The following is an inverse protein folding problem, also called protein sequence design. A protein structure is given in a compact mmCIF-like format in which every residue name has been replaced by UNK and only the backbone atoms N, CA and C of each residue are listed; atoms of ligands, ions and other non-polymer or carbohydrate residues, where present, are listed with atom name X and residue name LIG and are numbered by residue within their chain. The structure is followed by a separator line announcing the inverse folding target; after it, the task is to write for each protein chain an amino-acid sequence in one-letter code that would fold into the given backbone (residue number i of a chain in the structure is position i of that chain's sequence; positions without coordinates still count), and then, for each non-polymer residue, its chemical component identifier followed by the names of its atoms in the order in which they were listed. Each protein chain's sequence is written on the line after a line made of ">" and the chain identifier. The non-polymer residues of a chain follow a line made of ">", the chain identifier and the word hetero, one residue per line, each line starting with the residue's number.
data_IF_630366454022
#
_entry.id   IF_630366454022
#
_cell.length_a   1.000
_cell.length_b   1.000
_cell.length_c   1.000
_cell.angle_alpha   90.00
_cell.angle_beta   90.00
_cell.angle_gamma   90.00
#
_symmetry.space_group_name_H-M   'P 1'
#
loop_
_entity.id
_entity.type
_entity.pdbx_description
1 polymer ?
#
# COMPACT_ATOMS: atom_id res chain seq x y z
N UNK A 1 -35.62 -3.69 25.26
CA UNK A 1 -36.48 -2.74 24.25
C UNK A 1 -35.27 -1.40 24.08
N UNK A 2 -34.77 -0.72 24.14
CA UNK A 2 -33.44 0.13 23.89
C UNK A 2 -32.19 -1.12 23.07
N UNK A 3 -31.91 -2.34 24.59
CA UNK A 3 -30.89 -3.23 24.56
C UNK A 3 -30.91 -4.42 22.85
N UNK A 4 -31.87 -4.40 22.74
CA UNK A 4 -31.62 -5.40 21.61
C UNK A 4 -31.61 -4.85 20.62
N UNK A 5 -31.75 -3.90 20.33
CA UNK A 5 -31.35 -2.65 18.89
C UNK A 5 -30.32 -2.45 19.23
N UNK A 6 -29.66 -1.97 20.04
CA UNK A 6 -28.29 -1.22 20.68
C UNK A 6 -27.06 -2.90 20.36
N UNK A 7 -27.49 -3.92 20.69
CA UNK A 7 -26.69 -5.22 20.58
C UNK A 7 -26.48 -4.93 18.75
N UNK A 8 -27.84 -5.00 18.50
CA UNK A 8 -27.89 -5.77 16.76
C UNK A 8 -27.08 -4.33 16.05
N UNK A 9 -27.06 -3.06 16.48
CA UNK A 9 -25.96 -2.35 15.52
C UNK A 9 -24.69 -2.58 16.22
N UNK A 10 -24.12 -2.72 17.35
CA UNK A 10 -23.01 -2.40 17.93
C UNK A 10 -22.31 -4.12 17.03
N UNK A 11 -22.79 -5.38 17.39
CA UNK A 11 -22.61 -6.58 16.35
C UNK A 11 -22.52 -6.19 14.81
N UNK A 12 -23.01 -5.37 14.35
CA UNK A 12 -23.13 -5.12 12.62
C UNK A 12 -21.75 -4.31 12.56
N UNK A 13 -21.71 -3.21 13.47
CA UNK A 13 -20.21 -2.69 13.15
C UNK A 13 -18.94 -3.11 13.80
N UNK A 14 -19.16 -4.44 14.39
CA UNK A 14 -17.98 -5.26 14.64
C UNK A 14 -17.92 -6.36 13.57
N UNK A 15 -18.63 -6.79 12.66
CA UNK A 15 -18.83 -7.13 11.35
C UNK A 15 -18.35 -6.79 10.44
N UNK A 16 -18.66 -5.20 10.23
CA UNK A 16 -17.98 -4.70 9.24
C UNK A 16 -16.81 -4.41 9.33
N UNK A 17 -16.18 -4.17 10.84
CA UNK A 17 -14.50 -3.62 10.94
C UNK A 17 -13.78 -5.03 10.76
N UNK A 18 -14.32 -5.87 11.02
CA UNK A 18 -13.28 -7.27 10.81
C UNK A 18 -13.66 -7.87 9.20
N UNK A 19 -14.83 -7.78 8.80
CA UNK A 19 -15.06 -8.12 7.03
C UNK A 19 -14.07 -6.78 6.27
N UNK A 20 -14.17 -5.88 6.94
CA UNK A 20 -13.14 -5.04 6.37
C UNK A 20 -11.61 -5.11 6.74
N UNK A 21 -10.85 -5.36 7.41
CA UNK A 21 -9.66 -5.63 7.57
C UNK A 21 -9.34 -7.20 6.70
N UNK A 22 -10.31 -8.23 7.18
CA UNK A 22 -9.78 -9.15 6.13
C UNK A 22 -9.53 -8.92 4.71
N UNK A 23 -10.69 -8.16 4.55
CA UNK A 23 -10.64 -7.98 3.04
C UNK A 23 -9.07 -6.71 2.36
N UNK A 24 -8.46 -6.31 3.12
CA UNK A 24 -7.74 -5.24 3.19
C UNK A 24 -6.54 -5.94 3.42
N UNK A 25 -6.34 -7.17 3.92
CA UNK A 25 -5.00 -7.94 4.44
C UNK A 25 -5.46 -8.73 3.06
N UNK A 26 -6.35 -9.53 2.60
CA UNK A 26 -6.58 -10.09 1.26
C UNK A 26 -6.00 -9.21 -0.13
N UNK A 27 -6.49 -8.06 0.29
CA UNK A 27 -6.27 -7.48 -1.18
C UNK A 27 -4.36 -6.75 -1.00
N UNK A 28 -3.84 -6.78 0.04
CA UNK A 28 -2.74 -6.54 0.32
C UNK A 28 -1.71 -7.76 0.26
N UNK A 29 -1.89 -9.42 0.58
CA UNK A 29 -1.45 -10.28 0.14
C UNK A 29 -1.36 -10.52 -1.32
N UNK A 30 -2.25 -10.49 -1.88
CA UNK A 30 -2.57 -10.55 -3.44
C UNK A 30 -1.58 -9.34 -4.15
N UNK A 31 -1.74 -8.21 -3.86
CA UNK A 31 -0.93 -7.13 -4.31
C UNK A 31 0.70 -7.06 -4.43
N UNK A 32 0.99 -8.16 -2.97
CA UNK A 32 2.42 -8.32 -2.43
C UNK A 32 2.75 -9.95 -3.77
N UNK A 33 2.11 -10.53 -3.96
CA UNK A 33 2.45 -11.77 -4.82
C UNK A 33 3.41 -11.47 -5.96
N UNK A 34 4.00 -12.44 -6.15
CA UNK A 34 4.87 -12.71 -7.20
C UNK A 34 4.95 -11.88 -8.56
N UNK A 35 3.70 -11.91 -9.15
CA UNK A 35 2.94 -11.47 -10.28
C UNK A 35 2.91 -10.27 -9.85
N UNK A 36 2.64 -9.53 -9.10
CA UNK A 36 2.79 -8.07 -8.96
C UNK A 36 3.49 -7.27 -8.25
N UNK A 37 3.76 -7.14 -7.19
CA UNK A 37 5.12 -6.15 -6.42
C UNK A 37 5.93 -6.97 -6.29
N UNK A 38 5.78 -7.78 -6.40
CA UNK A 38 7.22 -8.94 -6.52
C UNK A 38 8.40 -8.81 -7.80
N UNK A 39 7.35 -9.05 -8.93
CA UNK A 39 7.81 -8.81 -10.43
C UNK A 39 8.24 -7.19 -10.46
N UNK A 40 7.40 -6.59 -10.25
CA UNK A 40 7.90 -5.12 -9.96
C UNK A 40 9.35 -4.66 -9.03
N UNK A 41 9.42 -5.45 -7.94
CA UNK A 41 10.87 -5.52 -7.46
C UNK A 41 11.87 -6.15 -8.00
N UNK A 42 11.43 -7.13 -8.82
CA UNK A 42 12.51 -7.65 -9.90
C UNK A 42 12.30 -7.24 -10.87
N UNK A 43 12.12 -6.49 -11.63
CA UNK A 43 12.35 -5.18 -12.73
C UNK A 43 12.97 -4.44 -12.17
N UNK A 44 13.28 -3.79 -10.92
CA UNK A 44 14.15 -3.27 -10.63
C UNK A 44 15.68 -3.55 -10.34
N UNK A 45 15.93 -4.30 -9.79
CA UNK A 45 16.90 -5.61 -9.75
C UNK A 45 17.48 -5.77 -11.01
N UNK A 46 16.85 -5.73 -12.04
CA UNK A 46 17.19 -5.94 -13.83
C UNK A 46 17.70 -4.32 -13.80
N UNK A 47 17.24 -3.26 -13.56
CA UNK A 47 17.59 -2.22 -13.67
C UNK A 47 18.82 -1.90 -13.26
N UNK A 48 19.38 -2.12 -12.31
CA UNK A 48 20.18 -2.34 -10.92
C UNK A 48 21.15 -2.94 -11.54
N UNK A 49 21.24 -4.22 -12.09
CA UNK A 49 21.96 -4.58 -12.95
C UNK A 49 22.71 -4.10 -13.95
N UNK A 50 21.65 -3.31 -14.65
CA UNK A 50 22.25 -2.23 -16.10
C UNK A 50 23.05 -1.26 -15.81
N UNK A 51 22.52 -0.57 -14.32
CA UNK A 51 23.67 0.52 -13.88
C UNK A 51 24.78 0.21 -13.42
N UNK A 52 25.17 -1.44 -12.97
CA UNK A 52 26.27 -2.01 -12.39
C UNK A 52 26.99 -2.27 -13.67
N UNK A 53 26.44 -2.20 -15.09
CA UNK A 53 27.23 -2.52 -16.33
C UNK A 53 27.52 -1.21 -16.91
N UNK A 54 26.66 -0.67 -16.45
CA UNK A 54 27.28 1.28 -16.44
C UNK A 54 28.61 1.65 -16.38
N UNK A 55 28.49 1.22 -14.76
CA UNK A 55 29.78 1.17 -13.80
C UNK A 55 30.99 0.53 -14.56
N UNK A 56 30.91 -0.55 -15.02
CA UNK A 56 31.93 -1.30 -15.18
C UNK A 56 32.38 -0.30 -16.94
N UNK A 57 31.85 0.41 -18.01
CA UNK A 57 32.00 1.00 -18.55
C UNK A 57 32.57 2.22 -18.44
N UNK A 58 32.57 2.92 -17.38
CA UNK A 58 32.90 3.76 -16.86
C UNK A 58 34.22 3.14 -16.54
N UNK A 59 34.61 2.60 -15.93
CA UNK A 59 35.89 2.02 -15.10
C UNK A 59 37.02 1.41 -16.16
N UNK A 60 36.45 0.97 -17.60
CA UNK A 60 37.07 0.68 -18.29
C UNK A 60 37.60 2.02 -18.65
N UNK A 61 36.79 3.58 -19.39
CA UNK A 61 37.14 4.78 -19.50
C UNK A 61 38.24 5.43 -18.82
N UNK A 62 37.89 5.06 -17.70
CA UNK A 62 38.84 6.06 -16.38
C UNK A 62 39.98 5.14 -16.83
N UNK A 63 40.41 3.85 -16.89
CA UNK A 63 41.50 3.67 -16.97
C UNK A 63 42.29 4.06 -18.25
N UNK A 64 41.15 3.75 -19.56
CA UNK A 64 42.22 4.33 -20.41
C UNK A 64 42.11 6.03 -20.17
N UNK A 65 41.73 6.70 -19.43
CA UNK A 65 42.25 8.18 -19.56
C UNK A 65 43.32 8.42 -18.67
N UNK A 66 43.19 7.51 -17.57
CA UNK A 66 44.00 7.65 -17.01
C UNK A 66 45.74 6.76 -17.62
N UNK A 67 46.01 5.79 -18.46
CA UNK A 67 46.79 5.55 -19.24
C UNK A 67 47.47 6.60 -20.48
N UNK A 68 46.26 7.55 -20.64
CA UNK A 68 46.79 8.48 -21.34
C UNK A 68 47.02 9.95 -20.81
N UNK A 69 46.75 9.76 -19.75
CA UNK A 69 47.39 11.42 -19.08
C UNK A 69 48.49 10.92 -18.58
N UNK A 70 48.96 9.45 -18.39
CA UNK A 70 50.42 9.07 -17.78
C UNK A 70 51.10 9.10 -19.23
N UNK A 71 50.57 9.15 -20.40
CA UNK A 71 51.33 9.35 -21.17
C UNK A 71 51.62 10.49 -22.03
N UNK A 72 50.87 11.88 -21.67
CA UNK A 72 50.86 12.86 -21.99
C UNK A 72 51.56 13.49 -21.37
N UNK A 73 51.52 13.35 -20.06
CA UNK A 73 52.52 13.59 -18.73
C UNK A 73 53.96 13.68 -19.26
N UNK A 74 54.24 12.46 -19.51
CA UNK A 74 55.61 12.07 -19.96
C UNK A 74 56.55 13.02 -21.29
N UNK A 75 54.85 12.75 -22.26
CA UNK A 75 55.97 13.00 -23.78
C UNK A 75 55.88 15.24 -23.63
N UNK A 76 54.24 15.36 -22.92
CA UNK A 76 54.23 16.66 -23.09
C UNK A 76 53.87 17.41 -24.18
N UNK A 77 53.42 16.30 -25.27
CA UNK A 77 53.23 16.75 -26.95
C UNK A 77 51.87 17.16 -26.74
N UNK A 78 51.59 18.08 -27.75
CA UNK A 78 49.75 18.23 -27.51
C UNK A 78 49.44 17.56 -28.23
N UNK A 79 49.51 16.23 -28.95
CA UNK A 79 48.50 15.48 -29.68
C UNK A 79 47.99 14.60 -28.43
N UNK A 80 49.01 14.36 -27.90
CA UNK A 80 48.97 13.12 -26.43
C UNK A 80 48.06 14.30 -25.58
N UNK A 81 48.21 15.56 -25.46
CA UNK A 81 47.13 16.22 -24.50
C UNK A 81 45.78 16.52 -25.18
N UNK A 82 45.47 16.51 -26.10
CA UNK A 82 44.51 15.96 -26.82
C UNK A 82 43.89 15.11 -26.86
N UNK A 83 44.54 13.77 -26.89
CA UNK A 83 43.63 12.82 -26.50
C UNK A 83 43.02 12.51 -24.90
N UNK A 84 44.14 12.52 -24.20
CA UNK A 84 43.61 12.63 -22.74
C UNK A 84 42.61 13.61 -22.79
N UNK A 85 42.40 14.81 -22.93
CA UNK A 85 41.07 15.70 -23.11
C UNK A 85 39.60 14.87 -23.25
N UNK A 86 40.26 14.05 -24.31
CA UNK A 86 38.84 13.52 -25.23
C UNK A 86 38.72 12.16 -24.17
N UNK A 87 39.47 11.61 -23.61
CA UNK A 87 39.59 10.59 -22.80
C UNK A 87 38.63 11.05 -21.51
N UNK A 88 38.77 12.60 -21.34
CA UNK A 88 38.09 12.70 -19.69
C UNK A 88 37.02 13.18 -20.00
N UNK A 89 36.71 13.41 -21.13
CA UNK A 89 35.36 14.10 -21.74
C UNK A 89 34.30 12.55 -21.93
N UNK A 90 34.61 11.77 -22.16
CA UNK A 90 34.74 10.62 -22.48
C UNK A 90 33.93 9.99 -21.21
N UNK A 91 34.52 9.60 -20.16
CA UNK A 91 34.65 9.69 -18.37
C UNK A 91 33.63 10.30 -18.56
N UNK A 92 33.64 11.46 -18.15
CA UNK A 92 32.39 12.38 -17.73
C UNK A 92 31.07 12.03 -18.44
N UNK A 93 31.05 12.19 -19.73
CA UNK A 93 29.74 11.80 -20.52
C UNK A 93 29.26 10.17 -20.10
N UNK A 94 30.13 9.20 -19.86
CA UNK A 94 29.65 7.81 -19.51
C UNK A 94 29.11 7.90 -18.26
N UNK A 95 29.96 9.00 -17.20
CA UNK A 95 29.21 8.74 -16.03
C UNK A 95 28.46 9.93 -15.58
N UNK A 96 28.03 10.72 -16.47
CA UNK A 96 26.90 11.21 -16.42
C UNK A 96 25.19 10.59 -16.69
N UNK A 97 25.43 9.67 -18.02
CA UNK A 97 24.60 8.47 -18.49
C UNK A 97 23.75 7.83 -17.31
N UNK A 98 25.10 7.43 -16.42
CA UNK A 98 24.50 6.54 -15.68
C UNK A 98 24.13 7.17 -14.62
N UNK A 99 24.39 8.41 -13.90
CA UNK A 99 24.16 9.39 -12.69
C UNK A 99 22.37 9.67 -13.57
N UNK A 100 22.27 9.84 -14.71
CA UNK A 100 20.64 10.29 -15.09
C UNK A 100 19.97 8.93 -15.24
N UNK A 101 20.39 7.54 -15.76
CA UNK A 101 19.97 5.94 -15.44
C UNK A 101 19.46 6.13 -13.91
N UNK A 102 20.28 6.47 -12.75
CA UNK A 102 20.51 6.72 -11.60
C UNK A 102 19.22 7.36 -11.15
N UNK A 103 18.77 8.23 -11.46
CA UNK A 103 17.40 9.27 -11.29
C UNK A 103 16.38 8.92 -11.69
N UNK A 104 16.56 8.21 -12.81
CA UNK A 104 15.14 7.45 -13.47
C UNK A 104 14.77 6.03 -12.66
N UNK A 105 16.19 5.81 -12.52
CA UNK A 105 15.90 4.19 -10.89
C UNK A 105 15.31 5.02 -9.84
N UNK A 106 15.53 5.74 -9.46
CA UNK A 106 15.13 6.49 -8.14
C UNK A 106 13.98 7.17 -8.59
N UNK A 107 13.20 7.21 -9.75
CA UNK A 107 11.62 7.74 -9.85
C UNK A 107 11.02 6.81 -9.85
N UNK A 108 12.02 5.14 -10.27
CA UNK A 108 10.76 4.46 -10.38
C UNK A 108 10.73 3.69 -9.40
N UNK A 109 11.52 3.71 -8.52
CA UNK A 109 11.45 2.89 -6.88
C UNK A 109 10.67 3.57 -5.93
N UNK A 110 10.26 5.31 -6.20
CA UNK A 110 10.00 6.44 -5.71
C UNK A 110 8.20 5.95 -5.54
N UNK A 111 7.88 5.55 -7.32
CA UNK A 111 6.38 4.57 -7.12
C UNK A 111 5.87 3.92 -6.79
N UNK A 112 6.64 2.78 -6.85
CA UNK A 112 7.08 1.57 -5.79
C UNK A 112 6.70 1.52 -4.46
N UNK A 113 7.38 2.76 -4.03
CA UNK A 113 7.65 3.06 -2.31
C UNK A 113 5.57 4.12 -2.21
N UNK A 114 5.61 4.44 -3.30
CA UNK A 114 4.30 5.27 -3.18
C UNK A 114 3.17 4.25 -2.73
N UNK A 115 3.41 3.27 -3.50
CA UNK A 115 2.05 2.11 -3.89
C UNK A 115 2.16 1.39 -2.30
N UNK A 116 2.97 1.06 -1.85
CA UNK A 116 3.24 0.95 -0.32
C UNK A 116 2.93 1.56 0.69
N UNK A 117 3.01 3.24 0.42
CA UNK A 117 2.05 3.87 1.58
C UNK A 117 0.77 3.96 1.26
N UNK A 118 -0.11 3.49 -0.17
CA UNK A 118 -1.13 3.69 -0.21
C UNK A 118 -1.88 2.24 0.82
N UNK A 119 -1.19 0.85 0.80
CA UNK A 119 -1.18 -0.47 1.82
C UNK A 119 -1.04 0.42 3.34
N UNK A 120 -0.07 1.01 3.18
CA UNK A 120 -0.18 1.45 4.89
C UNK A 120 -1.28 2.10 5.26
N UNK A 121 -1.58 3.00 4.86
CA UNK A 121 -2.52 4.21 5.15
C UNK A 121 -4.14 3.11 4.84
N UNK A 122 -4.29 1.88 4.45
CA UNK A 122 -5.55 0.96 4.29
C UNK A 122 -5.17 0.34 5.56
N UNK A 123 -4.06 -0.04 5.74
CA UNK A 123 -3.96 -1.02 7.14
C UNK A 123 -4.43 -0.59 8.60
N UNK A 124 -3.58 1.31 8.07
CA UNK A 124 -3.55 2.05 9.47
C UNK A 124 -5.20 2.25 9.97
N UNK A 125 -6.07 2.84 8.40
CA UNK A 125 -7.67 2.84 8.60
C UNK A 125 -8.31 1.25 9.21
N UNK A 126 -7.62 0.35 8.84
CA UNK A 126 -8.23 -0.82 9.00
C UNK A 126 -8.38 -1.52 10.55
N UNK A 127 -6.72 -0.88 11.19
CA UNK A 127 -6.82 -1.14 12.29
C UNK A 127 -7.66 0.22 13.51
N UNK A 128 -7.56 0.93 13.25
CA UNK A 128 -8.70 1.59 13.70
C UNK A 128 -10.17 2.14 13.66
N UNK A 129 -10.53 0.63 12.74
CA UNK A 129 -11.70 0.13 12.68
C UNK A 129 -11.59 -0.87 13.62
N UNK A 130 -10.64 -1.67 14.05
CA UNK A 130 -10.86 -2.88 14.55
C UNK A 130 -10.35 -2.32 16.42
N UNK A 131 -9.75 -1.27 16.43
CA UNK A 131 -10.55 -0.63 17.79
C UNK A 131 -11.51 0.42 18.06
N UNK A 132 -12.29 0.54 17.37
CA UNK A 132 -14.14 1.18 17.49
C UNK A 132 -14.14 -0.73 17.62
N UNK A 133 -14.01 -1.21 17.16
CA UNK A 133 -15.20 -2.70 17.24
C UNK A 133 -14.76 -3.38 18.59
N UNK A 134 -13.27 -3.40 19.11
CA UNK A 134 -12.72 -4.06 20.62
C UNK A 134 -14.31 -2.59 21.62
N UNK A 135 -13.70 -1.52 21.42
CA UNK A 135 -14.81 -0.37 22.17
C UNK A 135 -16.08 -1.46 22.48
N UNK A 136 -17.09 -1.07 21.02
CA UNK A 136 -17.96 -2.04 20.20
C UNK A 136 -18.51 -3.27 21.08
N UNK A 137 -17.14 -4.07 21.55
CA UNK A 137 -17.39 -5.56 22.21
C UNK A 137 -17.64 -5.27 23.91
N UNK A 138 -16.55 -3.95 24.48
CA UNK A 138 -16.79 -3.84 25.62
C UNK A 138 -17.95 -3.20 25.94
N UNK A 139 -18.91 -2.50 24.93
CA UNK A 139 -20.17 -2.43 25.58
C UNK A 139 -21.15 -3.46 25.51
N UNK A 140 -21.04 -4.36 24.04
CA UNK A 140 -21.69 -5.55 24.64
C UNK A 140 -21.25 -6.41 25.70
N UNK A 141 -20.42 -6.55 26.04
CA UNK A 141 -19.90 -7.28 27.58
C UNK A 141 -21.01 -6.83 28.76
N UNK A 142 -21.39 -5.67 27.99
CA UNK A 142 -22.52 -4.63 29.15
C UNK A 142 -23.79 -5.32 29.19
N UNK A 143 -24.16 -5.84 28.35
CA UNK A 143 -26.13 -6.28 28.14
C UNK A 143 -25.84 -7.83 28.83
N UNK A 144 -26.35 -8.19 29.69
CA UNK A 144 -26.70 -9.24 30.02
C UNK A 144 -27.19 -10.57 29.13
N UNK A 145 -28.30 -10.25 28.32
CA UNK A 145 -28.40 -10.02 27.05
C UNK A 145 -28.03 -10.87 26.29
N UNK A 146 -26.61 -10.01 25.82
CA UNK A 146 -25.89 -10.66 24.31
C UNK A 146 -24.94 -11.41 25.06
N UNK A 147 -24.83 -11.97 26.30
CA UNK A 147 -24.30 -13.13 26.74
C UNK A 147 -22.78 -13.03 27.04
N UNK A 148 -21.90 -13.40 28.19
CA UNK A 148 -20.20 -12.95 27.95
C UNK A 148 -19.62 -13.63 27.37
N UNK A 149 -19.89 -14.83 27.42
CA UNK A 149 -19.40 -15.87 26.21
C UNK A 149 -18.71 -15.39 24.74
N UNK A 150 -20.01 -14.74 24.52
CA UNK A 150 -20.07 -14.59 23.20
C UNK A 150 -19.07 -13.19 23.02
N UNK A 151 -19.54 -12.38 23.97
CA UNK A 151 -19.03 -10.89 23.89
C UNK A 151 -17.10 -11.34 24.22
N UNK A 152 -16.81 -12.54 24.80
CA UNK A 152 -15.43 -12.84 25.33
C UNK A 152 -14.57 -13.30 24.04
N UNK A 153 -15.50 -13.90 23.11
CA UNK A 153 -15.23 -14.83 21.99
C UNK A 153 -14.79 -13.32 20.73
N UNK A 154 -15.90 -12.76 20.78
CA UNK A 154 -15.72 -11.65 19.52
C UNK A 154 -14.20 -10.67 20.03
N UNK A 155 -14.21 -10.58 21.58
CA UNK A 155 -13.50 -9.65 21.58
C UNK A 155 -12.03 -10.46 21.69
N UNK A 156 -11.76 -11.83 21.70
CA UNK A 156 -10.57 -12.67 21.18
C UNK A 156 -10.30 -12.53 19.28
N UNK A 157 -11.32 -12.82 19.00
CA UNK A 157 -11.11 -12.68 17.17
C UNK A 157 -10.93 -11.27 16.89
N UNK A 158 -11.13 -9.81 17.46
CA UNK A 158 -11.16 -8.53 16.85
C UNK A 158 -9.60 -8.01 17.50
N UNK A 159 -8.61 -8.62 17.73
CA UNK A 159 -7.79 -8.88 19.05
C UNK A 159 -6.49 -9.31 18.47
N UNK A 160 -7.28 -10.83 17.78
CA UNK A 160 -6.00 -11.42 16.75
C UNK A 160 -6.08 -10.42 15.12
N UNK A 161 -6.85 -10.03 14.38
CA UNK A 161 -7.10 -9.92 13.85
C UNK A 161 -6.72 -8.31 13.67
N UNK A 162 -6.62 -7.60 14.62
CA UNK A 162 -5.64 -6.09 15.08
C UNK A 162 -4.08 -6.64 14.54
N UNK A 163 -3.93 -7.76 15.69
CA UNK A 163 -2.72 -7.49 15.89
C UNK A 163 -2.12 -8.23 14.67
N UNK A 164 -2.57 -8.92 13.53
CA UNK A 164 -2.22 -9.43 12.44
C UNK A 164 -2.17 -7.68 11.39
N UNK A 165 -3.02 -7.28 11.58
CA UNK A 165 -3.11 -6.30 10.71
C UNK A 165 -2.35 -5.17 11.27
N UNK A 166 -1.96 -4.87 12.85
CA UNK A 166 -0.75 -3.80 12.90
C UNK A 166 0.74 -4.93 12.32
N UNK A 167 0.67 -5.79 12.92
CA UNK A 167 1.95 -6.71 12.52
C UNK A 167 2.80 -6.35 10.60
N UNK A 168 1.50 -7.03 10.10
CA UNK A 168 1.60 -6.40 8.68
C UNK A 168 2.20 -5.26 8.02
N UNK A 169 1.42 -4.13 8.68
CA UNK A 169 1.48 -3.09 8.69
C UNK A 169 3.32 -2.22 9.14
N UNK A 170 3.61 -2.79 10.29
CA UNK A 170 5.06 -2.05 10.19
C UNK A 170 6.02 -3.60 9.39
N UNK A 171 5.38 -4.40 9.01
CA UNK A 171 6.22 -5.04 7.84
C UNK A 171 6.60 -4.02 6.58
N UNK A 172 5.24 -3.34 5.89
CA UNK A 172 4.68 -3.14 4.94
C UNK A 172 5.84 -1.45 5.53
N UNK A 173 5.42 -0.90 6.29
CA UNK A 173 6.32 0.09 6.56
C UNK A 173 8.04 0.01 6.39
N UNK A 174 8.66 -1.54 7.04
CA UNK A 174 10.03 -1.83 7.05
C UNK A 174 10.40 -2.06 5.66
N UNK A 175 9.78 -1.96 4.68
CA UNK A 175 9.92 -2.20 3.20
C UNK A 175 9.50 -0.96 2.81
N UNK A 176 9.19 -0.04 2.58
CA UNK A 176 8.93 1.10 2.37
C UNK A 176 9.75 2.63 3.01
N UNK A 177 10.19 2.17 3.94
CA UNK A 177 11.60 3.04 4.76
C UNK A 177 12.91 2.73 3.61
N UNK A 178 12.73 1.32 3.39
CA UNK A 178 14.07 0.75 2.93
C UNK A 178 14.11 1.17 1.68
N UNK A 179 12.72 1.09 0.79
CA UNK A 179 12.77 1.87 -0.66
C UNK A 179 13.00 3.19 -0.80
N UNK A 180 12.77 4.03 -0.16
CA UNK A 180 12.95 5.24 0.91
C UNK A 180 14.51 5.30 0.45
N UNK A 181 15.32 4.88 1.17
CA UNK A 181 16.92 4.58 1.44
C UNK A 181 17.23 4.87 -0.31
N UNK A 182 16.69 3.75 -0.76
CA UNK A 182 17.52 2.91 -2.22
C UNK A 182 16.87 4.43 -2.63
N UNK A 183 15.87 4.62 -3.12
CA UNK A 183 15.45 6.16 -3.75
C UNK A 183 16.73 7.75 -3.54
N UNK A 184 16.85 7.29 -2.21
CA UNK A 184 17.93 7.96 -1.62
C UNK A 184 19.14 8.22 -2.38
N UNK A 185 20.20 6.98 -2.09
CA UNK A 185 20.80 6.37 -2.57
C UNK A 185 21.10 6.45 -4.31
N UNK A 186 19.84 6.29 -5.16
CA UNK A 186 20.02 6.73 -6.58
C UNK A 186 19.92 7.84 -6.81
N UNK A 187 18.96 9.33 -5.88
CA UNK A 187 19.41 10.63 -6.08
C UNK A 187 20.76 11.16 -5.74
N UNK A 188 21.53 10.91 -4.69
CA UNK A 188 22.52 10.59 -4.87
C UNK A 188 23.76 10.63 -5.64
N UNK A 189 23.38 9.66 -6.17
CA UNK A 189 24.52 9.06 -7.25
C UNK A 189 24.02 10.38 -8.71
N UNK A 190 22.76 10.39 -9.06
CA UNK A 190 22.08 11.12 -9.60
C UNK A 190 23.23 12.69 -9.83
N UNK A 191 23.11 13.49 -8.37
CA UNK A 191 23.60 15.06 -8.44
C UNK A 191 25.18 14.81 -7.98
N UNK A 192 25.70 13.49 -7.80
CA UNK A 192 27.16 13.41 -7.62
C UNK A 192 27.90 14.40 -8.73
N UNK A 193 28.33 15.29 -7.76
CA UNK A 193 30.02 15.91 -9.19
C UNK A 193 31.22 15.11 -8.38
N UNK A 194 31.44 14.47 -9.31
CA UNK A 194 32.94 13.96 -9.03
C UNK A 194 34.24 14.44 -10.02
N UNK A 195 35.32 14.67 -9.53
CA UNK A 195 36.67 15.17 -10.50
C UNK A 195 36.65 13.65 -11.41
N UNK A 196 37.19 14.10 -12.20
CA UNK A 196 38.31 12.72 -13.00
C UNK A 196 39.45 12.72 -12.77
N UNK A 197 40.01 11.13 -12.14
CA UNK A 197 41.19 10.53 -11.26
C UNK A 197 40.38 9.96 -10.58
N UNK A 198 41.91 8.82 -10.16
CA UNK A 198 41.89 7.87 -9.10
C UNK A 198 40.09 6.68 -9.32
N UNK A 199 40.00 6.46 -10.15
CA UNK A 199 38.22 5.72 -10.64
C UNK A 199 37.64 6.22 -9.72
N UNK A 200 37.16 7.50 -9.38
CA UNK A 200 35.97 8.07 -8.31
C UNK A 200 34.38 7.76 -9.08
N UNK A 201 34.61 7.63 -10.38
CA UNK A 201 32.82 7.58 -10.78
C UNK A 201 32.60 6.00 -10.90
N UNK A 202 33.50 5.55 -11.11
CA UNK A 202 33.08 3.97 -11.19
C UNK A 202 32.82 3.87 -9.68
N UNK A 203 33.48 3.76 -8.77
CA UNK A 203 33.48 3.35 -7.59
C UNK A 203 32.18 4.38 -6.73
N UNK A 204 32.02 5.14 -7.33
CA UNK A 204 30.35 5.43 -7.04
C UNK A 204 29.38 5.33 -7.47
N UNK A 205 29.42 4.33 -8.89
CA UNK A 205 28.29 3.70 -9.48
C UNK A 205 28.59 2.61 -8.63
N UNK A 206 29.54 1.64 -8.31
CA UNK A 206 29.43 0.45 -7.76
C UNK A 206 28.17 0.46 -6.32
N UNK A 207 28.93 1.87 -5.45
CA UNK A 207 28.90 1.58 -4.30
C UNK A 207 27.78 2.19 -4.42
N UNK A 208 26.85 2.79 -5.05
CA UNK A 208 25.02 3.39 -4.79
C UNK A 208 24.65 1.82 -5.58
N UNK A 209 25.17 1.09 -6.97
CA UNK A 209 24.72 0.23 -6.63
C UNK A 209 24.42 -1.22 -5.96
N UNK A 210 25.50 -1.58 -5.02
CA UNK A 210 25.58 -2.29 -4.43
C UNK A 210 24.42 -2.04 -2.96
N UNK A 211 24.67 -0.84 -2.77
CA UNK A 211 23.09 -0.22 -1.74
C UNK A 211 22.22 -0.64 -2.35
N UNK A 212 21.45 0.00 -3.33
CA UNK A 212 20.31 -0.27 -4.14
C UNK A 212 19.92 -2.06 -4.18
N UNK A 213 21.22 -2.20 -4.50
CA UNK A 213 21.06 -4.27 -4.65
C UNK A 213 20.44 -4.58 -3.50
N UNK A 214 21.20 -4.30 -2.40
CA UNK A 214 20.93 -4.79 -0.56
C UNK A 214 19.44 -4.31 -0.27
N UNK A 215 19.16 -2.89 -0.90
CA UNK A 215 17.78 -2.67 -0.27
C UNK A 215 16.77 -2.88 -1.14
N UNK A 216 16.56 -2.73 -2.23
CA UNK A 216 15.70 -3.98 -2.98
C UNK A 216 15.38 -5.45 -3.08
N UNK A 217 16.46 -5.85 -2.77
CA UNK A 217 16.14 -7.50 -2.34
C UNK A 217 16.22 -7.83 -1.03
N UNK A 218 16.25 -6.70 -0.29
CA UNK A 218 15.63 -6.89 1.44
C UNK A 218 14.00 -6.36 1.61
N UNK A 219 13.83 -5.28 0.60
CA UNK A 219 12.50 -4.80 0.71
C UNK A 219 12.00 -5.95 -0.03
N UNK A 220 12.04 -6.86 -0.99
CA UNK A 220 11.25 -8.03 -1.61
C UNK A 220 11.77 -9.20 -0.68
N UNK A 221 12.35 -9.63 -0.08
CA UNK A 221 12.08 -10.45 1.52
C UNK A 221 11.55 -10.18 2.33
N UNK A 222 11.60 -9.23 2.76
CA UNK A 222 10.44 -8.55 3.64
C UNK A 222 9.05 -8.36 3.69
N UNK A 223 8.63 -8.09 1.95
CA UNK A 223 7.44 -8.28 1.95
C UNK A 223 6.58 -9.50 1.19
N UNK A 224 8.21 -10.78 0.91
CA UNK A 224 7.50 -12.40 1.13
C UNK A 224 6.97 -12.25 2.45
N UNK A 225 7.90 -12.39 3.49
CA UNK A 225 7.68 -12.66 4.72
C UNK A 225 6.30 -12.42 5.41
N UNK A 226 5.93 -11.10 5.15
CA UNK A 226 4.94 -10.03 5.27
C UNK A 226 3.97 -11.00 4.34
N UNK A 227 3.15 -11.53 3.16
CA UNK A 227 2.56 -11.86 2.61
C UNK A 227 2.53 -13.60 3.02
N UNK A 228 3.76 -14.49 3.34
CA UNK A 228 3.20 -15.69 3.72
C UNK A 228 2.76 -15.33 5.27
N UNK A 229 3.43 -14.47 5.93
CA UNK A 229 2.78 -14.23 7.25
C UNK A 229 0.91 -13.69 7.31
N UNK A 230 0.53 -13.40 5.84
CA UNK A 230 -1.02 -12.83 6.26
C UNK A 230 -1.63 -14.16 5.44
N UNK A 231 -0.70 -14.84 4.57
CA UNK A 231 -1.18 -16.07 3.82
C UNK A 231 -1.30 -17.17 4.73
N UNK A 232 -0.87 -17.69 5.77
CA UNK A 232 -0.34 -18.83 6.77
C UNK A 232 -2.16 -18.53 7.54
N UNK A 233 -2.71 -17.29 8.18
CA UNK A 233 -3.30 -16.78 8.86
C UNK A 233 -5.37 -16.77 8.37
N UNK A 234 -4.85 -16.41 7.17
CA UNK A 234 -5.93 -15.77 6.11
C UNK A 234 -6.98 -17.11 6.55
N UNK A 235 -7.09 -18.36 6.60
CA UNK A 235 -7.83 -18.67 6.77
C UNK A 235 -8.61 -18.48 8.09
N UNK A 236 -7.90 -18.87 9.44
CA UNK A 236 -8.34 -18.27 10.38
C UNK A 236 -9.45 -16.59 10.25
N UNK A 237 -8.24 -15.83 9.77
CA UNK A 237 -8.87 -14.36 9.48
C UNK A 237 -10.54 -14.92 9.13
N UNK A 238 -10.85 -15.30 7.93
CA UNK A 238 -12.13 -15.74 7.53
C UNK A 238 -13.36 -16.28 7.87
N UNK A 239 -12.48 -17.49 8.95
CA UNK A 239 -13.46 -18.09 10.06
C UNK A 239 -13.56 -17.01 11.23
N UNK A 240 -12.47 -16.09 11.76
CA UNK A 240 -13.58 -14.39 12.44
C UNK A 240 -14.19 -13.78 12.02
N UNK A 241 -14.19 -13.53 10.76
CA UNK A 241 -14.70 -12.29 10.22
C UNK A 241 -16.46 -12.88 9.68
N UNK A 242 -16.35 -14.27 9.41
CA UNK A 242 -17.75 -14.98 9.34
C UNK A 242 -18.34 -15.02 10.88
N UNK A 243 -17.68 -15.58 11.74
CA UNK A 243 -17.99 -15.89 13.14
C UNK A 243 -18.46 -14.72 13.42
N UNK A 244 -18.01 -13.34 13.07
CA UNK A 244 -18.77 -11.89 13.65
C UNK A 244 -20.23 -11.51 12.85
N UNK A 245 -20.49 -12.05 11.40
CA UNK A 245 -21.43 -12.36 10.71
C UNK A 245 -22.13 -12.70 11.03
N UNK A 246 -22.25 -13.64 11.47
CA UNK A 246 -22.95 -14.95 12.02
C UNK A 246 -23.57 -14.14 13.28
N UNK A 247 -22.99 -13.66 14.39
CA UNK A 247 -23.27 -12.94 15.71
C UNK A 247 -23.87 -11.85 15.17
N UNK A 248 -23.86 -10.88 14.56
CA UNK A 248 -24.40 -9.78 13.75
C UNK A 248 -26.01 -10.55 13.13
N UNK A 249 -25.97 -11.03 12.48
CA UNK A 249 -27.18 -11.77 12.08
C UNK A 249 -28.08 -12.14 13.12
N UNK A 250 -27.34 -12.97 14.65
CA UNK A 250 -28.11 -13.81 15.37
C UNK A 250 -28.80 -12.60 16.09
N UNK A 251 -28.19 -11.12 16.27
CA UNK A 251 -28.56 -9.84 16.74
C UNK A 251 -29.57 -9.32 15.94
N UNK A 252 -29.18 -9.31 15.25
CA UNK A 252 -30.22 -8.71 14.37
C UNK A 252 -31.77 -9.65 14.04
N UNK A 253 -31.93 -10.95 13.86
CA UNK A 253 -33.23 -11.87 14.21
C UNK A 253 -33.74 -11.88 15.41
N UNK A 254 -33.06 -11.34 16.70
CA UNK A 254 -33.64 -11.46 18.08
C UNK A 254 -34.36 -9.70 18.14
N UNK A 255 -33.77 -8.77 17.63
CA UNK A 255 -34.40 -7.52 17.32
C UNK A 255 -35.66 -7.41 16.56
N UNK A 256 -36.03 -8.61 15.34
CA UNK A 256 -36.91 -8.43 14.54
C UNK A 256 -38.20 -8.83 15.20
N UNK A 257 -37.37 -10.44 15.61
CA UNK A 257 -38.89 -11.47 16.65
C UNK A 257 -39.18 -10.65 17.82
N UNK A 258 -38.29 -9.63 18.89
CA UNK A 258 -39.14 -9.12 19.57
C UNK A 258 -39.93 -8.29 18.92
N UNK A 259 -39.26 -7.12 18.17
CA UNK A 259 -40.50 -6.23 17.45
C UNK A 259 -42.05 -6.93 17.11
N UNK A 260 -41.99 -8.38 16.40
CA UNK A 260 -43.13 -8.14 15.64
C UNK A 260 -43.77 -9.72 16.50
N UNK A 261 -43.11 -9.63 18.19
CA UNK A 261 -44.12 -10.50 18.71
C UNK A 261 -44.92 -9.42 19.99
N UNK A 262 -44.36 -8.01 19.72
CA UNK A 262 -45.58 -6.99 20.39
C UNK A 262 -46.29 -6.78 19.53
N UNK A 263 -47.51 -6.70 20.44
CA UNK A 263 -49.05 -6.07 19.61
C UNK A 263 -48.72 -4.65 19.15
N UNK A 264 -49.02 -3.87 18.68
CA UNK A 264 -48.43 -2.49 18.12
C UNK A 264 -49.59 -1.91 19.26
N UNK A 265 -48.74 -0.51 20.04
CA UNK A 265 -49.03 0.22 20.91
C UNK A 265 -49.88 0.71 20.45
N UNK A 266 -51.31 0.20 20.94
CA UNK A 266 -52.54 1.39 20.73
C UNK A 266 -52.34 2.90 21.05
N UNK A 267 -52.01 3.42 19.76
CA UNK A 267 -52.10 4.73 19.83
C UNK A 267 -53.48 4.76 20.49
N UNK A 268 -54.16 5.08 21.70
CA UNK A 268 -55.37 5.93 22.42
C UNK A 268 -55.56 7.12 21.64
N UNK A 269 -56.64 6.75 20.45
CA UNK A 269 -57.39 8.24 20.07
C UNK A 269 -57.11 9.40 21.32
N UNK A 270 -57.13 10.83 20.47
CA UNK A 270 -57.95 11.70 20.88
C UNK A 270 -58.12 12.26 19.29
N UNK A 271 -59.45 12.05 19.13
CA UNK A 271 -60.24 12.12 17.91
C UNK A 271 -60.06 13.64 17.31
N UNK A 272 -60.29 13.70 16.04
CA UNK A 272 -60.03 15.19 16.17
C UNK A 272 -60.19 15.23 14.02
N UNK A 273 -61.44 14.85 13.66
CA UNK A 273 -62.22 15.08 12.45
C UNK A 273 -61.63 15.52 11.46
N UNK A 274 -61.67 14.85 9.99
CA UNK A 274 -61.40 14.93 8.71
C UNK A 274 -62.46 15.82 8.15
N UNK A 275 -61.95 16.91 7.11
CA UNK A 275 -62.30 16.38 5.80
C UNK A 275 -61.50 17.10 5.09
N UNK A 276 -61.04 16.01 3.81
CA UNK A 276 -60.86 16.08 2.53
C UNK A 276 -60.19 17.22 1.85
N UNK A 277 -59.41 16.97 0.55
CA UNK A 277 -59.61 17.05 -0.35
C UNK A 277 -58.35 16.86 -1.13
N UNK A 278 -58.55 16.19 -2.09
CA UNK A 278 -57.58 15.47 -3.21
C UNK A 278 -56.74 16.63 -4.01
N UNK A 279 -55.49 16.23 -4.45
CA UNK A 279 -55.18 15.77 -5.93
C UNK A 279 -53.58 16.19 -5.67
N UNK A 280 -53.29 14.79 -6.69
CA UNK A 280 -52.31 14.06 -7.97
C UNK A 280 -51.26 15.16 -7.36
N UNK A 281 -50.17 14.61 -7.93
CA UNK A 281 -48.67 14.89 -8.79
C UNK A 281 -47.46 14.62 -8.18
N UNK A 282 -47.05 13.09 -8.95
CA UNK A 282 -45.78 12.51 -9.78
C UNK A 282 -44.65 13.05 -8.66
N UNK A 283 -44.00 11.69 -8.17
CA UNK A 283 -43.02 11.02 -8.69
C UNK A 283 -41.81 11.86 -9.40
N UNK A 284 -40.64 11.18 -8.64
CA UNK A 284 -39.15 11.11 -9.00
C UNK A 284 -38.10 12.15 -8.93
N UNK A 285 -37.12 11.74 -8.38
CA UNK A 285 -36.32 10.43 -7.84
C UNK A 285 -35.37 11.10 -7.13
N UNK A 286 -34.94 10.40 -6.05
CA UNK A 286 -34.08 10.88 -5.53
C UNK A 286 -32.62 9.74 -5.98
N UNK A 287 -31.83 10.78 -6.93
CA UNK A 287 -30.56 9.72 -7.72
C UNK A 287 -29.97 9.17 -6.56
N UNK A 288 -29.63 7.77 -6.61
CA UNK A 288 -28.74 7.23 -6.03
C UNK A 288 -26.68 7.76 -6.49
N UNK A 289 -25.83 7.99 -5.55
CA UNK A 289 -24.58 8.36 -6.14
C UNK A 289 -23.84 7.25 -6.77
N UNK A 290 -24.46 5.43 -6.66
CA UNK A 290 -23.65 4.93 -7.23
C UNK A 290 -23.96 4.80 -9.11
N UNK A 291 -24.63 5.34 -9.70
CA UNK A 291 -24.94 5.66 -10.97
C UNK A 291 -24.31 6.56 -12.06
N UNK A 292 -23.41 7.44 -10.96
CA UNK A 292 -22.50 8.48 -11.91
C UNK A 292 -21.56 7.90 -12.35
N UNK A 293 -20.58 7.09 -11.98
CA UNK A 293 -19.16 6.26 -11.93
C UNK A 293 -19.31 5.71 -13.37
N UNK A 294 -20.32 5.28 -13.89
CA UNK A 294 -20.65 4.24 -15.32
C UNK A 294 -20.89 5.61 -16.59
N UNK A 295 -21.39 6.69 -16.45
CA UNK A 295 -21.51 7.40 -17.63
C UNK A 295 -20.15 8.50 -17.78
N UNK A 296 -19.22 8.15 -17.16
CA UNK A 296 -17.74 8.89 -17.40
C UNK A 296 -16.61 8.16 -18.42
N UNK A 297 -17.44 6.75 -18.92
CA UNK A 297 -16.21 6.03 -19.82
C UNK A 297 -16.41 5.81 -21.18
N UNK A 298 -17.48 6.55 -21.07
CA UNK A 298 -17.90 6.67 -22.76
C UNK A 298 -18.11 7.42 -23.90
N UNK A 299 -17.73 8.84 -23.27
CA UNK A 299 -17.97 10.41 -23.58
C UNK A 299 -16.10 10.75 -24.35
N UNK A 300 -15.36 9.92 -23.96
CA UNK A 300 -13.86 10.32 -24.57
C UNK A 300 -13.33 9.50 -25.60
N UNK A 301 -14.26 9.01 -26.49
CA UNK A 301 -13.64 8.00 -27.97
C UNK A 301 -14.17 8.85 -29.02
N UNK A 302 -14.84 10.03 -29.39
CA UNK A 302 -15.15 10.65 -30.27
C UNK A 302 -15.04 12.43 -30.48
N UNK A 303 -13.39 12.43 -30.98
CA UNK A 303 -13.08 13.78 -31.29
C UNK A 303 -11.72 13.90 -31.64
N UNK A 304 -10.83 13.45 -32.75
CA UNK A 304 -9.83 13.40 -33.41
C UNK A 304 -9.78 12.49 -34.73
N UNK A 305 -10.53 13.04 -36.22
CA UNK A 305 -10.13 12.64 -36.78
C UNK A 305 -9.70 14.31 -37.70
#
# INVERSE_FOLDING_TARGET
>A
MANERDIAILTDRVAQAMNRARATLDYVADSLQDRNYGRLLENRMEDIGQLQAGGDRVRQAEFEAEAQGRLASRTGDRGDMARWAEADDQVRLSFNHAAQDAGDLGSRIGRAQGELEDFHDDLGRSSAFLDQALSDVDTLEQFPEYGAEAAGELRTRVAHLQNLTTQTDAGLKTAYDRLGNARATAFQLEQASLQVGDGAHSAAIRDASTSLTIDVSRTRDSLTDVREGIDSRMHNVNEMAQYSIDEANRAAELEHTMRIGMPPAISAEQGGERPADQESGTSGGVQDPRLRLMRGATDAGQERR
#
